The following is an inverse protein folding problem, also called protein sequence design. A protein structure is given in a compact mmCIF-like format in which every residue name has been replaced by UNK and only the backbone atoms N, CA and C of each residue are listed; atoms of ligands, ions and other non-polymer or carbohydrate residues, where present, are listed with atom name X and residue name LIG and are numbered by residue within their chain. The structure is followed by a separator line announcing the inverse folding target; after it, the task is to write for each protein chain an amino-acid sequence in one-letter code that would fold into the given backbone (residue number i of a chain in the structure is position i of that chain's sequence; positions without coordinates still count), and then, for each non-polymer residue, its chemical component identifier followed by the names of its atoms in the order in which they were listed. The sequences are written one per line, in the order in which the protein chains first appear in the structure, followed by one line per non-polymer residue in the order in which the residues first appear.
data_IF_328038316614
#
_entry.id   IF_328038316614
#
_cell.length_a   1.000
_cell.length_b   1.000
_cell.length_c   1.000
_cell.angle_alpha   90.00
_cell.angle_beta   90.00
_cell.angle_gamma   90.00
#
_symmetry.space_group_name_H-M   'P 1'
#
loop_
_entity.id
_entity.type
_entity.pdbx_description
1 polymer ?
#
# COMPACT_ATOMS: atom_id res chain seq x y z
N UNK A 1 -1.54 -6.02 26.59
CA UNK A 1 -2.09 -6.71 25.59
C UNK A 1 -0.97 -6.86 24.97
N UNK A 2 -1.15 -8.39 24.41
CA UNK A 2 -0.55 -8.98 23.39
C UNK A 2 -0.76 -9.05 22.07
N UNK A 3 -0.19 -8.55 21.29
CA UNK A 3 -0.60 -8.55 19.57
C UNK A 3 0.07 -9.37 19.00
N UNK A 4 -0.51 -10.58 18.30
CA UNK A 4 1.03 -11.80 17.57
C UNK A 4 0.50 -10.87 15.72
N UNK A 5 1.51 -10.53 15.45
CA UNK A 5 1.20 -9.43 14.12
C UNK A 5 1.71 -9.87 12.47
N UNK A 6 0.30 -10.16 11.74
CA UNK A 6 1.33 -10.97 10.29
C UNK A 6 0.71 -10.15 8.99
N UNK A 7 2.28 -9.42 8.45
CA UNK A 7 3.16 -9.51 8.85
C UNK A 7 3.38 -8.81 10.15
N UNK A 8 4.60 -8.36 11.37
CA UNK A 8 5.09 -7.09 11.81
C UNK A 8 6.51 -6.74 11.13
N UNK A 9 7.62 -6.95 11.69
CA UNK A 9 8.59 -6.24 11.41
C UNK A 9 9.49 -6.91 10.44
N UNK A 10 8.85 -8.74 10.33
CA UNK A 10 9.82 -9.12 8.59
C UNK A 10 9.98 -8.77 7.21
N UNK A 11 8.69 -7.64 7.49
CA UNK A 11 8.67 -7.11 6.05
C UNK A 11 8.73 -5.49 5.75
N UNK A 12 10.06 -5.73 6.60
CA UNK A 12 10.65 -3.93 6.44
C UNK A 12 11.44 -3.73 4.74
N UNK A 13 11.77 -4.93 4.51
CA UNK A 13 12.53 -4.20 3.52
C UNK A 13 11.98 -4.23 2.05
N UNK A 14 11.23 -5.07 2.19
CA UNK A 14 10.01 -4.80 1.18
C UNK A 14 8.63 -3.93 1.54
N UNK A 15 8.04 -3.56 2.07
CA UNK A 15 6.97 -2.54 2.55
C UNK A 15 7.27 -2.25 4.21
N UNK A 16 8.04 -1.12 4.38
CA UNK A 16 7.97 -0.58 6.11
C UNK A 16 6.58 -0.42 6.68
N UNK A 17 5.56 -0.54 5.79
CA UNK A 17 4.09 0.33 6.63
C UNK A 17 3.86 -0.76 7.88
N UNK A 18 3.94 -2.26 7.84
CA UNK A 18 3.79 -2.80 9.29
C UNK A 18 5.01 -2.82 10.34
N UNK A 19 6.06 -2.50 10.17
CA UNK A 19 6.85 -2.33 10.57
C UNK A 19 6.88 -1.01 11.15
N UNK A 20 6.64 0.15 10.98
CA UNK A 20 6.30 1.30 11.41
C UNK A 20 5.29 1.49 12.26
N UNK A 21 4.04 0.75 11.26
CA UNK A 21 2.52 0.90 12.87
C UNK A 21 3.28 0.05 13.85
N UNK A 22 3.59 -1.19 14.12
CA UNK A 22 3.76 -1.90 15.12
C UNK A 22 4.66 -1.10 15.93
N UNK A 23 6.01 -0.20 15.41
CA UNK A 23 6.24 0.09 16.27
C UNK A 23 6.21 1.38 17.04
N UNK A 24 5.40 2.28 16.73
CA UNK A 24 4.38 3.38 17.01
C UNK A 24 3.65 2.28 18.30
N UNK A 25 2.58 1.37 17.53
CA UNK A 25 2.05 0.46 18.65
C UNK A 25 2.88 -0.02 19.72
N UNK A 26 3.89 -0.21 19.54
CA UNK A 26 4.74 -0.60 21.12
C UNK A 26 4.96 0.72 21.75
N UNK A 27 5.37 1.92 21.16
CA UNK A 27 5.60 2.88 21.59
C UNK A 27 4.08 3.28 22.65
N UNK A 28 3.04 2.91 22.69
CA UNK A 28 2.15 2.47 23.59
C UNK A 28 1.37 1.64 24.38
N UNK A 29 2.75 0.96 24.80
CA UNK A 29 2.76 -0.01 25.76
C UNK A 29 2.43 -1.52 25.28
N UNK A 30 1.64 -1.66 24.29
CA UNK A 30 1.16 -3.24 23.21
C UNK A 30 2.14 -3.87 22.89
N UNK A 31 2.44 -5.21 23.78
CA UNK A 31 3.26 -5.99 23.19
C UNK A 31 3.33 -6.36 21.60
N UNK A 32 3.46 -6.39 20.58
CA UNK A 32 3.62 -6.70 19.68
C UNK A 32 4.93 -7.95 18.61
N UNK A 33 4.46 -9.05 18.61
CA UNK A 33 5.00 -10.62 18.42
C UNK A 33 5.10 -10.74 16.54
N UNK A 34 5.89 -10.87 16.07
CA UNK A 34 5.81 -11.67 14.65
C UNK A 34 4.97 -12.74 14.52
N UNK A 35 4.58 -13.06 13.87
CA UNK A 35 3.74 -14.54 13.53
C UNK A 35 5.00 -15.48 13.21
N UNK A 36 4.36 -16.66 13.78
CA UNK A 36 5.57 -17.80 13.09
C UNK A 36 4.26 -19.32 13.70
N UNK A 37 3.92 -20.32 13.36
CA UNK A 37 3.35 -21.36 13.17
C UNK A 37 3.96 -21.53 14.49
N UNK A 38 5.02 -21.72 14.91
CA UNK A 38 5.10 -22.31 15.93
C UNK A 38 4.32 -21.35 17.25
N UNK A 39 4.77 -19.88 17.46
CA UNK A 39 3.92 -18.85 18.06
C UNK A 39 2.21 -19.04 18.08
N UNK A 40 2.12 -18.95 17.07
CA UNK A 40 0.35 -19.20 16.80
C UNK A 40 0.22 -20.48 17.96
N UNK A 41 0.33 -21.52 17.59
CA UNK A 41 0.25 -22.75 17.98
C UNK A 41 0.69 -22.93 19.67
N UNK A 42 1.33 -21.36 20.60
CA UNK A 42 1.80 -21.49 21.63
C UNK A 42 0.34 -20.91 22.58
N UNK A 43 -0.24 -19.91 21.95
CA UNK A 43 -1.40 -18.61 22.17
C UNK A 43 -0.28 -17.77 23.48
N UNK A 44 -1.45 -17.62 24.03
CA UNK A 44 -0.80 -16.25 25.33
C UNK A 44 -0.90 -15.20 24.51
N UNK A 45 -1.43 -14.50 23.77
CA UNK A 45 -2.04 -13.45 22.76
C UNK A 45 -3.38 -13.25 22.45
N UNK A 46 -3.19 -11.52 22.93
CA UNK A 46 -5.09 -11.41 22.90
C UNK A 46 -5.70 -11.19 21.58
N UNK A 47 -4.77 -10.98 20.95
CA UNK A 47 -5.12 -10.53 19.74
C UNK A 47 -4.22 -11.21 18.39
N UNK A 48 -5.02 -11.31 17.35
CA UNK A 48 -4.08 -11.94 16.43
C UNK A 48 -4.26 -10.65 14.77
N UNK A 49 -3.64 -9.99 14.74
CA UNK A 49 -3.43 -9.30 13.63
C UNK A 49 -2.88 -9.48 12.29
N UNK A 50 -4.12 -9.24 11.38
CA UNK A 50 -3.39 -9.89 9.80
C UNK A 50 -3.91 -8.55 8.66
N UNK A 51 -2.77 -8.60 7.62
CA UNK A 51 -2.71 -7.65 6.89
C UNK A 51 -2.99 -8.06 5.30
N UNK A 52 -2.65 -9.16 5.14
CA UNK A 52 -2.88 -10.14 3.68
C UNK A 52 -3.02 -11.39 3.95
N UNK A 53 -4.49 -11.66 4.05
CA UNK A 53 -5.07 -13.09 4.24
C UNK A 53 -5.11 -13.73 3.66
N UNK A 54 -5.32 -13.06 2.16
CA UNK A 54 -5.51 -13.81 0.91
C UNK A 54 -4.24 -14.07 -0.04
N UNK A 55 -2.82 -13.98 0.45
CA UNK A 55 -1.50 -13.89 -0.30
C UNK A 55 -1.47 -15.45 -0.93
N UNK A 56 -2.10 -15.98 0.04
CA UNK A 56 -1.51 -17.93 -0.28
C UNK A 56 -2.57 -18.21 -1.78
N UNK A 57 -3.89 -17.35 -1.82
CA UNK A 57 -4.87 -17.95 -2.97
C UNK A 57 -3.84 -16.94 -4.31
N UNK A 58 -2.81 -16.35 -4.30
CA UNK A 58 -1.84 -16.04 -5.56
C UNK A 58 -1.10 -17.47 -5.78
N UNK A 59 -0.76 -18.27 -4.32
CA UNK A 59 0.38 -19.84 -5.52
C UNK A 59 -0.30 -20.19 -6.69
N UNK A 60 0.58 -20.60 -7.24
CA UNK A 60 0.43 -21.02 -8.70
C UNK A 60 -0.12 -22.48 -8.96
N UNK A 61 0.47 -23.47 -7.40
CA UNK A 61 0.54 -25.01 -7.37
C UNK A 61 -1.32 -24.84 -6.89
N UNK A 62 -2.31 -25.33 -7.01
CA UNK A 62 -3.68 -25.15 -6.29
C UNK A 62 -3.79 -26.37 -5.22
N UNK A 63 -2.82 -27.38 -4.97
CA UNK A 63 -2.28 -28.09 -4.09
C UNK A 63 -1.85 -27.17 -2.60
N UNK A 64 -0.97 -26.41 -3.06
CA UNK A 64 -0.22 -25.41 -2.52
C UNK A 64 -0.86 -24.48 -1.78
N UNK A 65 -1.87 -23.55 -2.68
CA UNK A 65 -2.89 -22.52 -2.08
C UNK A 65 -3.22 -23.64 -1.09
N UNK A 66 -4.27 -24.56 -1.19
CA UNK A 66 -4.93 -25.10 -0.51
C UNK A 66 -4.11 -25.30 1.07
N UNK A 67 -3.14 -26.12 0.78
CA UNK A 67 -2.69 -26.58 2.27
C UNK A 67 -2.26 -25.37 2.78
N UNK A 68 -2.23 -24.26 2.40
CA UNK A 68 -1.59 -22.82 3.37
C UNK A 68 -2.72 -22.32 4.20
N UNK A 69 -4.21 -21.95 2.96
CA UNK A 69 -5.26 -21.27 3.34
C UNK A 69 -5.94 -22.39 4.62
N UNK A 70 -5.92 -23.30 4.25
CA UNK A 70 -6.40 -24.35 5.62
C UNK A 70 -5.62 -24.18 6.33
N UNK A 71 -4.39 -24.68 6.16
CA UNK A 71 -3.43 -24.13 8.23
C UNK A 71 -4.05 -22.52 8.14
N UNK A 72 -4.16 -22.01 7.33
CA UNK A 72 -4.17 -20.54 8.55
C UNK A 72 -5.86 -20.44 8.84
N UNK A 73 -6.42 -20.95 8.08
CA UNK A 73 -7.65 -20.91 8.46
C UNK A 73 -7.98 -21.48 9.95
N UNK A 74 -7.23 -22.88 10.00
CA UNK A 74 -7.27 -23.83 11.40
C UNK A 74 -6.48 -23.24 12.22
N UNK A 75 -5.18 -22.26 12.35
CA UNK A 75 -4.66 -21.77 13.30
C UNK A 75 -5.56 -20.57 13.83
N UNK A 76 -6.03 -20.18 12.97
CA UNK A 76 -7.30 -18.97 13.61
C UNK A 76 -8.32 -19.34 14.12
N UNK A 77 -9.49 -20.07 13.96
CA UNK A 77 -10.04 -21.01 14.65
C UNK A 77 -9.85 -21.37 15.95
N UNK A 78 -8.50 -22.23 16.25
CA UNK A 78 -7.93 -22.39 17.36
C UNK A 78 -7.40 -21.38 17.87
N UNK A 79 -6.81 -20.19 17.58
CA UNK A 79 -6.54 -18.80 18.30
C UNK A 79 -7.71 -18.58 19.11
N UNK A 80 -8.72 -18.44 18.15
CA UNK A 80 -10.01 -17.90 18.47
C UNK A 80 -10.95 -19.07 19.59
N UNK A 81 -10.76 -19.91 19.44
CA UNK A 81 -10.60 -20.87 20.29
C UNK A 81 -10.49 -20.81 22.34
N UNK A 82 -8.90 -20.28 21.78
CA UNK A 82 -7.93 -19.95 22.99
C UNK A 82 -8.73 -18.71 23.78
N UNK A 83 -9.76 -18.09 22.90
CA UNK A 83 -10.06 -16.74 23.44
C UNK A 83 -9.52 -15.36 23.16
N UNK A 84 -7.83 -15.51 21.55
CA UNK A 84 -7.48 -14.78 21.03
C UNK A 84 -8.53 -14.34 19.98
N UNK A 85 -8.65 -12.84 19.81
CA UNK A 85 -9.17 -12.04 18.51
C UNK A 85 -8.83 -12.34 17.39
N UNK A 86 -9.33 -12.15 16.33
CA UNK A 86 -8.76 -11.89 14.91
C UNK A 86 -9.42 -10.21 14.58
N UNK A 87 -8.23 -9.50 13.93
CA UNK A 87 -8.51 -8.10 13.74
C UNK A 87 -7.59 -8.36 11.87
N UNK A 88 -8.24 -7.92 11.03
CA UNK A 88 -7.95 -7.81 9.91
C UNK A 88 -7.75 -5.89 9.44
N UNK A 89 -6.70 -5.88 8.68
CA UNK A 89 -6.22 -4.36 7.85
C UNK A 89 -6.65 -4.89 6.67
N UNK A 90 -7.34 -4.57 5.76
CA UNK A 90 -8.11 -4.22 5.15
C UNK A 90 -7.41 -3.63 3.77
N UNK A 91 -6.01 -3.91 3.28
CA UNK A 91 -5.53 -3.60 2.09
C UNK A 91 -5.91 -3.51 0.64
N UNK A 92 -6.55 -4.44 0.37
CA UNK A 92 -7.02 -4.70 -1.02
C UNK A 92 -8.67 -5.31 -0.67
N UNK A 93 -9.41 -5.33 -2.13
CA UNK A 93 -10.56 -5.92 -1.93
C UNK A 93 -10.62 -7.61 -1.91
N UNK A 94 -9.56 -8.27 -2.30
CA UNK A 94 -8.93 -9.57 -2.79
C UNK A 94 -7.44 -9.43 -3.89
N UNK A 95 -7.01 -10.32 -3.93
CA UNK A 95 -5.69 -10.42 -4.77
C UNK A 95 -6.21 -10.18 -6.03
N UNK A 96 -5.09 -9.17 -6.54
CA UNK A 96 -4.97 -8.83 -7.48
C UNK A 96 -4.62 -9.75 -8.80
N UNK A 97 -4.11 -11.11 -8.18
CA UNK A 97 -4.23 -12.23 -9.30
C UNK A 97 -4.49 -13.38 -8.88
N UNK A 98 -5.72 -14.19 -9.16
CA UNK A 98 -6.11 -15.12 -8.65
C UNK A 98 -6.01 -16.42 -9.38
N UNK A 99 -5.16 -16.77 -9.32
CA UNK A 99 -5.12 -18.28 -10.13
C UNK A 99 -5.94 -19.46 -9.93
N UNK A 100 -6.90 -19.41 -9.07
CA UNK A 100 -7.71 -20.63 -8.44
C UNK A 100 -8.60 -19.51 -8.09
N UNK A 101 -9.49 -19.14 -8.82
CA UNK A 101 -11.04 -17.98 -8.32
C UNK A 101 -12.19 -18.98 -7.58
N UNK A 102 -12.16 -20.53 -7.63
CA UNK A 102 -12.61 -21.30 -7.05
C UNK A 102 -12.47 -21.25 -5.19
N UNK A 103 -10.94 -21.00 -5.17
CA UNK A 103 -10.75 -20.95 -3.88
C UNK A 103 -10.58 -19.82 -3.24
N UNK A 104 -11.04 -19.11 -3.94
CA UNK A 104 -11.50 -17.61 -3.52
C UNK A 104 -12.72 -17.41 -2.98
N UNK A 105 -13.72 -17.60 -3.72
CA UNK A 105 -14.99 -18.06 -2.92
C UNK A 105 -15.36 -18.82 -2.12
N UNK A 106 -14.57 -20.24 -1.61
CA UNK A 106 -14.23 -20.93 -0.45
C UNK A 106 -13.46 -19.97 0.71
N UNK A 107 -12.76 -19.60 -0.05
CA UNK A 107 -12.08 -18.74 1.45
C UNK A 107 -13.26 -18.00 2.38
N UNK A 108 -13.03 -16.71 1.17
CA UNK A 108 -13.96 -15.61 2.10
C UNK A 108 -15.04 -15.42 3.17
N UNK A 109 -16.05 -17.30 3.08
CA UNK A 109 -16.85 -17.36 3.06
C UNK A 109 -16.37 -17.98 4.57
N UNK A 110 -15.47 -18.73 5.11
CA UNK A 110 -15.12 -19.61 6.45
C UNK A 110 -13.70 -18.83 6.86
N UNK A 111 -13.48 -17.14 6.12
CA UNK A 111 -12.31 -16.29 7.10
C UNK A 111 -13.35 -15.52 7.76
N UNK A 112 -14.19 -14.61 6.73
CA UNK A 112 -14.95 -13.42 7.62
C UNK A 112 -15.94 -13.70 8.65
N UNK A 113 -16.13 -15.01 9.42
CA UNK A 113 -16.56 -15.38 10.43
C UNK A 113 -15.67 -15.67 11.70
N UNK A 114 -14.31 -15.72 11.01
CA UNK A 114 -12.93 -15.74 11.84
C UNK A 114 -12.80 -13.92 12.28
N UNK A 115 -13.32 -13.11 11.75
CA UNK A 115 -13.10 -11.58 12.06
C UNK A 115 -13.99 -11.26 13.38
N UNK A 116 -13.13 -10.68 14.07
CA UNK A 116 -13.49 -10.00 15.41
C UNK A 116 -13.73 -8.10 15.19
N UNK A 117 -12.90 -7.84 14.53
CA UNK A 117 -12.76 -6.48 13.98
C UNK A 117 -11.71 -6.13 12.82
N UNK A 118 -11.74 -5.17 12.19
CA UNK A 118 -11.38 -4.42 10.83
C UNK A 118 -10.84 -3.08 11.07
N UNK A 119 -9.75 -2.98 10.20
CA UNK A 119 -9.57 -1.69 9.75
C UNK A 119 -9.22 -1.61 7.92
N UNK A 120 -9.79 -0.39 7.80
CA UNK A 120 -9.63 0.21 6.64
C UNK A 120 -8.48 1.97 6.22
N UNK A 121 -7.95 1.59 5.22
CA UNK A 121 -7.32 2.79 5.14
C UNK A 121 -8.17 3.99 4.34
N UNK A 122 -9.45 4.26 4.39
CA UNK A 122 -10.03 5.27 4.00
C UNK A 122 -11.95 4.92 3.70
N UNK A 123 -12.38 6.10 3.79
CA UNK A 123 -13.77 5.86 4.34
C UNK A 123 -14.21 4.87 3.01
N UNK A 124 -13.71 5.50 1.56
CA UNK A 124 -13.71 4.84 0.32
C UNK A 124 -13.90 3.31 0.49
N UNK A 125 -12.12 3.38 0.85
CA UNK A 125 -12.20 1.28 1.59
C UNK A 125 -13.06 0.43 2.17
N UNK A 126 -13.81 1.58 3.20
CA UNK A 126 -14.35 0.98 4.38
C UNK A 126 -16.30 1.03 3.48
N UNK A 127 -16.54 2.02 2.96
CA UNK A 127 -17.59 2.27 2.08
C UNK A 127 -17.62 0.17 0.86
N UNK A 128 -16.12 0.01 0.31
CA UNK A 128 -15.95 -0.73 -0.62
C UNK A 128 -16.17 -2.33 -0.23
N UNK A 129 -15.60 -2.41 1.31
CA UNK A 129 -15.43 -3.66 2.06
C UNK A 129 -16.52 -4.01 2.09
N UNK A 130 -17.53 -2.77 2.76
CA UNK A 130 -18.49 -3.13 3.21
C UNK A 130 -19.71 -3.76 2.53
N UNK A 131 -19.71 -3.18 1.11
CA UNK A 131 -20.29 -3.76 0.07
C UNK A 131 -19.57 -5.02 -0.42
N UNK A 132 -18.89 -5.24 -0.58
CA UNK A 132 -18.02 -6.51 -0.96
C UNK A 132 -18.51 -7.87 0.20
N UNK A 133 -18.22 -7.31 1.58
CA UNK A 133 -17.87 -8.14 2.39
C UNK A 133 -19.21 -7.48 3.86
N UNK A 134 -20.64 -7.75 3.58
CA UNK A 134 -21.16 -7.71 4.12
C UNK A 134 -21.67 -7.85 5.57
N UNK A 135 -20.90 -9.33 5.67
CA UNK A 135 -20.62 -9.67 7.51
C UNK A 135 -19.83 -8.76 8.30
N UNK A 136 -18.68 -8.08 7.72
CA UNK A 136 -18.08 -6.79 8.76
C UNK A 136 -18.92 -6.15 9.27
N UNK A 137 -20.25 -5.64 8.65
CA UNK A 137 -21.12 -4.39 9.90
C UNK A 137 -21.28 -5.29 11.36
N UNK A 138 -21.30 -5.96 11.37
CA UNK A 138 -21.53 -6.98 12.44
C UNK A 138 -20.16 -6.87 13.56
N UNK A 139 -19.23 -6.19 13.07
CA UNK A 139 -17.99 -6.42 14.18
C UNK A 139 -17.65 -4.76 14.14
N UNK A 140 -16.55 -4.28 15.08
CA UNK A 140 -16.10 -3.09 15.35
C UNK A 140 -15.20 -2.96 13.58
N UNK A 141 -15.17 -1.80 13.69
CA UNK A 141 -14.48 -1.37 12.51
C UNK A 141 -14.16 0.27 12.34
N UNK A 142 -13.02 0.75 12.18
CA UNK A 142 -12.15 1.81 11.96
C UNK A 142 -11.63 1.90 10.76
N UNK A 143 -11.65 3.74 10.57
CA UNK A 143 -10.50 3.93 9.38
C UNK A 143 -9.75 4.91 9.92
N UNK A 144 -8.41 3.73 10.11
CA UNK A 144 -7.03 4.61 10.02
C UNK A 144 -5.79 4.65 8.78
N UNK A 145 -6.29 6.07 8.57
CA UNK A 145 -5.09 6.16 7.23
C UNK A 145 -3.92 5.74 7.09
N UNK A 146 -3.20 5.60 6.04
CA UNK A 146 -1.93 4.57 5.52
C UNK A 146 -1.22 5.95 6.34
N UNK A 147 -0.12 5.76 7.02
CA UNK A 147 0.89 6.49 7.59
C UNK A 147 2.21 6.83 5.99
N UNK A 148 2.54 8.07 6.65
CA UNK A 148 3.90 8.39 5.50
C UNK A 148 4.91 7.58 6.07
N UNK A 149 5.90 7.71 5.17
CA UNK A 149 7.14 6.66 5.00
C UNK A 149 8.35 7.71 5.36
N UNK A 150 8.43 8.76 5.88
CA UNK A 150 9.76 10.34 5.71
C UNK A 150 10.43 8.96 7.12
N UNK A 151 9.73 8.10 7.81
CA UNK A 151 11.00 7.54 9.02
C UNK A 151 11.86 6.35 8.72
N UNK A 152 11.07 5.57 7.66
CA UNK A 152 11.79 4.43 6.64
C UNK A 152 12.77 4.91 6.16
N UNK A 153 12.97 6.05 5.33
CA UNK A 153 13.76 6.41 4.13
C UNK A 153 14.60 7.12 4.24
N UNK A 154 16.28 6.92 3.75
CA UNK A 154 16.83 7.91 4.28
C UNK A 154 16.40 9.27 3.63
N UNK A 155 17.78 10.25 4.17
CA UNK A 155 16.97 11.44 3.44
C UNK A 155 17.98 11.65 2.55
N UNK A 156 17.08 12.04 0.85
CA UNK A 156 17.37 12.77 -0.63
C UNK A 156 18.77 13.49 -0.34
N UNK A 157 19.53 12.56 -1.58
CA UNK A 157 20.62 13.46 -1.74
C UNK A 157 20.06 14.92 -2.36
N UNK A 158 21.25 15.91 -2.70
CA UNK A 158 20.87 16.97 -3.33
C UNK A 158 20.22 16.85 -4.78
N UNK A 159 19.16 17.69 -5.26
CA UNK A 159 18.55 16.91 -6.81
C UNK A 159 19.68 17.41 -7.92
N UNK A 160 20.85 18.45 -7.83
CA UNK A 160 21.37 17.93 -9.00
C UNK A 160 22.55 16.57 -9.25
N UNK A 161 22.89 15.80 -7.90
CA UNK A 161 23.42 14.90 -7.54
C UNK A 161 22.61 13.60 -8.01
N UNK A 162 21.50 13.88 -7.35
CA UNK A 162 20.55 12.42 -7.90
C UNK A 162 20.02 12.81 -9.65
N UNK A 163 20.07 14.17 -10.29
CA UNK A 163 19.85 14.03 -11.45
C UNK A 163 21.24 13.89 -12.63
N UNK A 164 22.53 14.00 -11.59
CA UNK A 164 23.57 13.33 -12.41
C UNK A 164 23.97 11.83 -12.57
N UNK A 165 23.50 11.17 -11.14
CA UNK A 165 23.16 9.45 -11.32
C UNK A 165 22.29 9.36 -11.70
N UNK A 166 21.48 9.98 -12.08
CA UNK A 166 20.54 8.84 -13.49
C UNK A 166 21.00 9.57 -15.04
N UNK A 167 21.77 10.64 -15.18
CA UNK A 167 22.21 11.10 -16.19
C UNK A 167 21.20 12.00 -17.19
N UNK A 168 20.64 13.06 -15.90
CA UNK A 168 19.19 13.85 -16.29
C UNK A 168 20.18 14.68 -16.71
N UNK A 169 19.33 15.94 -17.47
CA UNK A 169 19.51 17.14 -18.01
C UNK A 169 18.96 18.07 -16.37
N UNK A 170 20.07 19.06 -16.00
CA UNK A 170 20.20 20.23 -14.76
C UNK A 170 18.65 20.69 -14.65
N UNK A 171 18.64 21.11 -16.52
CA UNK A 171 17.05 22.21 -16.08
C UNK A 171 15.92 21.39 -16.91
N UNK A 172 15.94 20.34 -17.27
CA UNK A 172 15.13 19.61 -17.53
C UNK A 172 13.91 18.97 -16.74
N UNK A 173 12.73 19.11 -17.15
CA UNK A 173 12.12 18.02 -16.18
C UNK A 173 11.32 17.13 -16.19
N UNK A 174 11.64 16.02 -15.05
CA UNK A 174 11.66 15.10 -14.50
C UNK A 174 10.21 14.36 -14.40
N UNK A 175 10.15 13.44 -14.87
CA UNK A 175 9.03 12.41 -14.12
C UNK A 175 9.49 11.47 -14.01
N UNK A 176 8.89 11.12 -13.02
CA UNK A 176 9.23 9.73 -12.54
C UNK A 176 8.03 8.25 -11.82
N UNK A 177 8.45 6.77 -11.85
CA UNK A 177 7.68 5.92 -11.40
C UNK A 177 8.72 5.46 -10.60
N UNK A 178 8.07 4.84 -9.73
CA UNK A 178 9.18 4.25 -8.74
C UNK A 178 7.85 3.10 -8.06
N UNK A 179 8.34 2.09 -7.45
CA UNK A 179 7.50 0.88 -6.89
C UNK A 179 7.84 -0.56 -8.02
N UNK A 180 6.83 -1.24 -7.41
CA UNK A 180 6.74 -3.02 -8.05
C UNK A 180 5.93 -2.47 -9.26
N UNK A 181 6.46 -3.07 -10.38
CA UNK A 181 5.50 -2.80 -11.74
C UNK A 181 4.65 -4.17 -11.49
N UNK A 182 3.57 -4.05 -11.90
CA UNK A 182 2.82 -4.84 -12.19
C UNK A 182 1.66 -4.38 -13.02
N UNK A 183 0.47 -5.62 -14.04
CA UNK A 183 0.30 -5.61 -15.13
C UNK A 183 -1.27 -3.84 -14.53
N UNK A 184 -1.63 -4.33 -13.21
CA UNK A 184 -2.89 -2.87 -12.83
C UNK A 184 -1.94 -1.80 -13.08
N UNK A 185 -0.95 -1.65 -12.86
CA UNK A 185 0.15 -0.64 -12.58
C UNK A 185 0.47 0.31 -14.19
N UNK A 186 -0.29 -0.18 -15.29
CA UNK A 186 -0.18 0.41 -16.78
C UNK A 186 0.77 0.80 -16.43
N UNK A 187 2.61 0.67 -16.40
CA UNK A 187 3.76 1.47 -16.58
C UNK A 187 3.83 1.50 -17.69
N UNK A 188 3.95 0.74 -18.88
CA UNK A 188 3.63 0.24 -20.77
C UNK A 188 3.23 1.48 -21.16
N UNK A 189 1.93 1.72 -20.04
CA UNK A 189 1.23 2.88 -21.04
C UNK A 189 1.95 4.09 -20.40
N UNK A 190 2.10 4.69 -19.43
CA UNK A 190 2.87 5.44 -19.21
C UNK A 190 3.94 5.87 -19.78
N UNK A 191 4.78 4.98 -20.29
CA UNK A 191 6.20 5.28 -21.06
C UNK A 191 5.63 5.47 -22.58
N UNK A 192 4.33 4.86 -22.96
CA UNK A 192 4.14 4.88 -24.49
C UNK A 192 3.62 6.36 -24.84
N UNK A 193 3.00 6.43 -23.41
CA UNK A 193 2.26 8.26 -23.56
C UNK A 193 3.10 9.01 -23.42
N UNK A 194 4.07 8.95 -22.73
CA UNK A 194 5.82 10.18 -22.34
C UNK A 194 5.90 9.96 -23.99
N UNK A 195 6.65 9.24 -24.73
CA UNK A 195 6.84 9.05 -25.85
C UNK A 195 6.65 9.57 -27.04
N UNK A 196 4.94 9.95 -26.87
CA UNK A 196 4.09 10.66 -27.68
C UNK A 196 4.05 11.97 -27.75
N UNK A 197 4.65 12.26 -26.22
CA UNK A 197 4.88 13.67 -25.70
C UNK A 197 5.78 14.57 -26.47
N UNK A 198 5.15 15.36 -27.36
CA UNK A 198 6.30 16.24 -27.70
C UNK A 198 7.58 17.77 -27.22
N UNK A 199 7.93 16.95 -25.87
CA UNK A 199 8.74 17.95 -25.23
C UNK A 199 10.11 17.15 -24.90
N UNK A 200 11.02 18.07 -25.58
CA UNK A 200 12.14 16.76 -26.02
C UNK A 200 13.29 17.43 -24.83
N UNK A 201 12.94 18.69 -23.89
CA UNK A 201 13.96 18.35 -22.73
C UNK A 201 13.35 17.55 -21.54
N UNK A 202 11.93 16.86 -21.40
CA UNK A 202 11.46 16.32 -20.45
C UNK A 202 11.98 14.65 -20.21
N UNK A 203 12.38 14.42 -19.42
CA UNK A 203 12.98 13.03 -18.61
C UNK A 203 11.75 12.35 -18.55
N UNK A 204 11.31 10.92 -18.54
CA UNK A 204 10.75 10.09 -17.80
C UNK A 204 11.54 8.91 -17.13
N UNK A 205 11.82 8.67 -15.64
CA UNK A 205 12.34 7.73 -14.87
C UNK A 205 11.53 6.52 -14.61
N UNK A 206 11.67 5.61 -14.82
CA UNK A 206 11.16 4.41 -14.33
C UNK A 206 11.88 3.26 -13.55
N UNK A 207 11.62 3.50 -12.41
CA UNK A 207 12.69 2.30 -11.72
C UNK A 207 11.26 1.20 -10.33
N UNK A 208 11.85 0.40 -10.91
CA UNK A 208 11.02 -0.51 -10.26
C UNK A 208 11.31 -2.31 -10.86
N UNK A 209 10.81 -2.78 -9.82
CA UNK A 209 10.75 -4.52 -10.39
C UNK A 209 9.52 -5.31 -10.46
N UNK A 210 9.91 -5.64 -11.83
CA UNK A 210 8.43 -5.92 -12.48
C UNK A 210 8.38 -7.80 -12.13
N UNK A 211 7.01 -7.97 -11.85
CA UNK A 211 6.50 -9.25 -11.84
C UNK A 211 6.98 -10.29 -12.21
N UNK A 212 7.02 -10.11 -13.79
CA UNK A 212 7.92 -10.80 -15.00
C UNK A 212 8.86 -10.53 -15.84
N UNK A 213 9.95 -11.15 -16.31
CA UNK A 213 10.34 -10.57 -17.33
C UNK A 213 9.78 -10.31 -18.61
N UNK A 214 8.73 -10.96 -18.97
CA UNK A 214 7.90 -10.51 -19.85
C UNK A 214 6.76 -9.53 -19.83
N UNK A 215 6.72 -9.08 -18.51
CA UNK A 215 6.45 -7.32 -18.27
C UNK A 215 7.72 -6.39 -18.63
N UNK A 216 8.48 -6.62 -17.96
CA UNK A 216 9.85 -6.12 -18.39
C UNK A 216 10.25 -5.60 -19.55
N UNK A 217 9.81 -6.90 -20.56
CA UNK A 217 10.22 -6.64 -22.14
C UNK A 217 9.37 -5.61 -22.42
N UNK A 218 7.88 -5.84 -22.43
CA UNK A 218 6.90 -5.02 -22.54
C UNK A 218 7.37 -3.41 -22.02
N UNK A 219 7.46 -2.98 -20.94
CA UNK A 219 8.11 -1.76 -20.51
C UNK A 219 9.34 -1.24 -21.40
N UNK A 220 10.41 -2.10 -21.81
CA UNK A 220 11.27 -1.89 -22.50
C UNK A 220 10.70 -1.51 -23.88
N UNK A 221 9.95 -2.77 -24.65
CA UNK A 221 9.88 -2.35 -25.82
C UNK A 221 8.64 -1.12 -25.96
N UNK A 222 7.88 -0.66 -24.94
CA UNK A 222 7.27 0.62 -24.60
C UNK A 222 8.38 1.74 -24.99
N UNK A 223 9.06 1.60 -24.04
CA UNK A 223 10.51 2.89 -24.54
C UNK A 223 11.19 2.49 -25.55
N UNK A 224 11.39 1.83 -26.21
CA UNK A 224 12.38 1.42 -27.95
C UNK A 224 14.04 2.37 -27.56
N UNK A 225 13.98 3.05 -28.37
CA UNK A 225 15.53 3.87 -28.16
C UNK A 225 15.03 5.48 -27.92
N UNK A 226 13.91 5.72 -27.23
CA UNK A 226 14.25 7.25 -26.93
C UNK A 226 14.90 7.50 -25.74
N UNK A 227 15.99 8.44 -26.29
CA UNK A 227 16.89 8.59 -24.92
C UNK A 227 16.55 9.55 -23.50
N UNK A 228 15.03 10.23 -23.73
CA UNK A 228 14.12 10.80 -22.64
C UNK A 228 13.75 9.61 -21.51
N UNK A 229 13.96 8.35 -22.19
CA UNK A 229 13.58 7.63 -20.93
C UNK A 229 14.46 5.95 -20.48
N UNK A 230 14.89 6.42 -19.04
CA UNK A 230 15.48 6.23 -17.96
C UNK A 230 14.74 4.93 -17.89
N UNK A 231 15.21 3.55 -17.63
CA UNK A 231 14.54 2.53 -17.27
C UNK A 231 15.64 1.83 -15.87
N UNK A 232 15.33 1.30 -15.04
CA UNK A 232 15.70 0.95 -14.06
C UNK A 232 14.94 -0.44 -13.28
N UNK A 233 14.88 -1.48 -14.23
CA UNK A 233 14.07 -2.51 -14.13
C UNK A 233 14.15 -3.34 -13.40
N UNK A 234 14.47 -3.14 -12.01
CA UNK A 234 14.62 -4.36 -10.97
C UNK A 234 14.29 -3.42 -9.51
N UNK A 235 14.64 -4.38 -8.26
CA UNK A 235 14.39 -3.65 -7.49
C UNK A 235 15.53 -3.14 -6.72
N UNK A 236 15.47 -1.91 -6.40
CA UNK A 236 15.96 -0.76 -5.73
C UNK A 236 16.44 -0.82 -4.10
N UNK A 237 17.41 -0.10 -4.01
CA UNK A 237 17.65 -0.22 -2.38
C UNK A 237 16.96 1.06 -2.00
N UNK A 238 16.77 1.66 -0.75
CA UNK A 238 16.37 2.49 -0.22
C UNK A 238 17.33 4.20 -1.00
N UNK A 239 18.45 4.10 -0.62
CA UNK A 239 18.89 5.04 -1.18
C UNK A 239 19.21 5.38 -2.63
N UNK A 240 18.69 4.47 -3.41
CA UNK A 240 18.59 4.88 -4.52
C UNK A 240 16.77 5.06 -5.44
N UNK A 241 15.80 4.49 -4.24
CA UNK A 241 14.55 5.04 -4.42
C UNK A 241 14.47 6.67 -3.85
N UNK A 242 14.96 7.07 -2.82
CA UNK A 242 15.73 8.56 -2.50
C UNK A 242 16.06 9.48 -3.36
N UNK A 243 17.28 8.60 -4.35
CA UNK A 243 17.66 9.56 -5.45
C UNK A 243 16.91 9.74 -6.41
N UNK A 244 16.02 8.83 -6.85
CA UNK A 244 14.98 9.23 -7.97
C UNK A 244 13.94 10.26 -7.61
N UNK A 245 13.67 10.36 -6.54
CA UNK A 245 13.05 11.28 -5.73
C UNK A 245 13.05 12.49 -5.84
N UNK A 246 14.37 12.76 -5.46
CA UNK A 246 15.06 13.74 -5.27
C UNK A 246 15.09 14.57 -7.18
N UNK A 247 15.38 13.72 -7.79
CA UNK A 247 15.27 14.13 -9.48
C UNK A 247 14.32 14.26 -9.97
N UNK A 248 12.96 13.87 -9.24
CA UNK A 248 11.82 14.07 -10.21
C UNK A 248 10.96 15.39 -10.30
N UNK A 249 10.46 16.09 -10.81
CA UNK A 249 9.68 16.97 -10.59
C UNK A 249 8.19 16.70 -10.04
N UNK A 250 7.68 15.15 -10.78
CA UNK A 250 6.29 14.73 -10.69
C UNK A 250 6.53 13.34 -10.52
N UNK A 251 6.07 12.50 -9.18
CA UNK A 251 5.79 11.35 -9.87
C UNK A 251 4.35 11.09 -10.28
N UNK A 252 4.32 10.06 -11.36
CA UNK A 252 3.20 9.63 -12.16
C UNK A 252 3.01 8.30 -12.05
N UNK A 253 1.84 8.00 -11.60
CA UNK A 253 0.77 6.64 -10.72
C UNK A 253 -0.41 6.28 -11.89
N UNK A 254 0.28 5.72 -13.19
CA UNK A 254 -1.05 5.82 -14.41
C UNK A 254 -2.11 4.48 -14.00
N UNK A 255 -2.42 4.24 -12.98
CA UNK A 255 -2.93 2.83 -12.28
C UNK A 255 -4.24 2.50 -13.01
N UNK A 256 -4.85 1.29 -13.16
CA UNK A 256 -5.87 1.07 -13.55
C UNK A 256 -7.06 0.55 -12.59
N UNK A 257 -6.14 0.19 -11.58
CA UNK A 257 -7.22 -0.42 -10.01
C UNK A 257 -6.67 -0.15 -9.41
N UNK A 258 -7.01 0.77 -8.16
CA UNK A 258 -6.87 1.29 -7.43
C UNK A 258 -7.48 1.35 -6.11
N UNK A 259 -7.36 0.97 -4.83
CA UNK A 259 -7.91 0.99 -3.72
C UNK A 259 -7.14 2.23 -2.86
N UNK A 260 -5.56 2.00 -2.67
CA UNK A 260 -4.88 2.72 -2.29
C UNK A 260 -3.30 2.82 -3.30
N UNK A 261 -2.62 3.85 -2.64
CA UNK A 261 -1.35 3.97 -2.63
C UNK A 261 -0.36 4.28 -1.99
N UNK A 262 0.62 3.11 -1.44
CA UNK A 262 1.94 2.99 -0.36
C UNK A 262 2.80 4.14 -1.61
N UNK A 263 2.74 3.88 -2.72
CA UNK A 263 3.68 4.59 -3.91
C UNK A 263 3.55 6.10 -4.00
N UNK A 264 2.03 6.55 -3.53
CA UNK A 264 1.50 8.09 -3.80
C UNK A 264 2.28 8.58 -2.35
N UNK A 265 2.14 7.67 -1.16
CA UNK A 265 2.58 8.09 0.06
C UNK A 265 4.05 8.57 -0.08
N UNK A 266 4.44 7.49 -0.35
CA UNK A 266 6.19 7.42 -0.66
C UNK A 266 6.94 8.82 -1.42
N UNK A 267 6.18 9.00 -2.37
CA UNK A 267 6.58 10.64 -3.22
C UNK A 267 6.20 11.02 -2.25
N UNK A 268 5.35 11.64 -1.90
CA UNK A 268 4.22 12.52 -0.98
C UNK A 268 5.36 12.92 0.16
N UNK A 269 6.15 11.80 1.21
CA UNK A 269 7.24 11.41 2.19
C UNK A 269 8.36 12.38 1.47
N UNK A 270 8.88 12.48 0.34
CA UNK A 270 9.76 13.07 -0.68
C UNK A 270 9.30 14.45 -1.14
N UNK A 271 8.23 15.01 -0.97
CA UNK A 271 7.83 15.97 -1.32
C UNK A 271 7.77 16.41 -2.65
N UNK A 272 7.15 15.20 -2.91
CA UNK A 272 6.89 15.35 -4.94
C UNK A 272 5.48 15.32 -4.73
N UNK A 273 5.03 15.85 -5.86
CA UNK A 273 3.91 16.12 -5.95
C UNK A 273 3.63 14.93 -6.82
N UNK A 274 2.21 14.25 -6.60
CA UNK A 274 1.75 13.08 -7.62
C UNK A 274 0.54 13.44 -8.59
N UNK A 275 0.55 12.37 -9.76
CA UNK A 275 -0.58 12.29 -10.57
C UNK A 275 -0.77 10.80 -10.49
N UNK A 276 -2.75 10.91 -10.59
CA UNK A 276 -2.92 9.99 -10.04
C UNK A 276 -4.22 9.47 -10.41
N UNK A 277 -4.99 8.47 -10.91
CA UNK A 277 -6.43 8.48 -11.62
C UNK A 277 -7.21 9.04 -10.55
N UNK A 278 -8.26 9.64 -10.64
CA UNK A 278 -9.48 10.07 -9.96
C UNK A 278 -10.13 8.50 -9.30
N UNK A 279 -9.66 8.10 -8.65
CA UNK A 279 -10.17 6.67 -8.25
C UNK A 279 -9.58 6.11 -6.75
N UNK A 280 -10.71 5.45 -5.90
CA UNK A 280 -10.09 4.81 -4.82
C UNK A 280 -10.67 5.87 -3.83
N UNK A 281 -9.19 5.90 -3.07
CA UNK A 281 -8.64 6.90 -1.67
C UNK A 281 -8.00 8.01 -2.47
N UNK A 282 -7.97 8.17 -3.64
CA UNK A 282 -6.83 9.13 -4.25
C UNK A 282 -7.51 10.66 -3.96
N UNK A 283 -9.06 10.58 -4.15
CA UNK A 283 -9.28 11.74 -4.00
C UNK A 283 -9.60 12.29 -2.68
N UNK A 284 -9.82 11.24 -1.54
CA UNK A 284 -9.36 11.58 0.19
C UNK A 284 -8.11 12.03 0.25
N UNK A 285 -7.14 11.08 -0.22
CA UNK A 285 -5.94 11.67 -0.22
C UNK A 285 -5.79 13.61 -0.72
N UNK A 286 -5.77 13.35 -1.93
CA UNK A 286 -5.96 15.36 -2.40
C UNK A 286 -6.57 15.96 -1.53
N UNK A 287 -8.27 15.79 -0.65
CA UNK A 287 -8.68 16.37 0.22
C UNK A 287 -7.54 16.64 1.08
N UNK A 288 -6.84 15.70 2.03
CA UNK A 288 -5.94 15.49 2.86
C UNK A 288 -4.84 16.17 2.34
N UNK A 289 -4.07 16.43 1.81
CA UNK A 289 -2.75 16.90 1.66
C UNK A 289 -2.81 18.45 0.90
N UNK A 290 -3.85 18.16 0.00
CA UNK A 290 -4.18 19.19 -0.94
C UNK A 290 -4.20 19.48 -2.67
N UNK A 291 -4.73 19.82 -3.22
CA UNK A 291 -4.13 19.61 -4.56
C UNK A 291 -3.35 20.13 -5.19
N UNK A 292 -2.77 20.74 -4.78
CA UNK A 292 -1.33 21.58 -5.12
C UNK A 292 -0.17 19.89 -4.86
N UNK A 293 -0.77 19.11 -4.37
CA UNK A 293 0.20 17.71 -4.00
C UNK A 293 -0.17 16.69 -4.95
N UNK A 294 -1.03 16.68 -4.92
CA UNK A 294 -1.95 15.19 -5.25
C UNK A 294 -2.64 15.84 -6.84
N UNK A 295 -2.39 15.97 -7.71
CA UNK A 295 -3.05 15.94 -9.29
C UNK A 295 -3.76 14.58 -9.54
N UNK A 296 -4.87 14.40 -9.86
CA UNK A 296 -5.70 13.77 -10.57
C UNK A 296 -6.46 13.85 -11.65
N UNK A 297 -6.27 12.24 -12.62
CA UNK A 297 -7.08 12.30 -13.85
C UNK A 297 -8.10 11.85 -14.26
N UNK A 298 -8.93 11.52 -14.76
CA UNK A 298 -10.27 10.90 -15.47
C UNK A 298 -9.82 9.75 -16.64
N UNK A 299 -9.87 9.02 -16.69
CA UNK A 299 -9.65 7.93 -18.00
C UNK A 299 -8.77 7.53 -18.17
N UNK A 300 -7.98 7.44 -19.85
CA UNK A 300 -6.99 6.61 -19.81
C UNK A 300 -5.70 8.01 -20.13
N UNK A 301 -4.63 7.74 -19.45
CA UNK A 301 -3.89 9.09 -19.33
C UNK A 301 -3.24 9.06 -21.10
N UNK A 302 -2.97 10.35 -20.73
CA UNK A 302 -2.13 10.86 -22.22
C UNK A 302 -1.46 12.24 -22.04
N UNK A 303 -0.59 12.74 -23.06
CA UNK A 303 0.49 13.17 -23.13
C UNK A 303 -0.16 14.84 -22.64
N UNK A 304 -1.10 15.36 -22.96
CA UNK A 304 -1.83 17.23 -22.59
C UNK A 304 -1.86 16.43 -21.16
N UNK A 305 -2.64 15.51 -20.44
CA UNK A 305 -2.56 14.83 -18.99
C UNK A 305 -0.91 15.59 -18.41
N UNK A 306 -0.20 14.66 -18.90
CA UNK A 306 1.56 14.57 -18.58
C UNK A 306 1.47 15.95 -18.19
N UNK A 307 1.59 17.10 -19.43
CA UNK A 307 1.94 18.50 -19.89
C UNK A 307 1.64 19.16 -18.65
N UNK A 308 -0.21 19.50 -18.84
CA UNK A 308 -0.91 20.12 -17.61
C UNK A 308 -0.54 19.88 -16.31
N UNK A 309 -0.26 18.26 -15.88
CA UNK A 309 0.08 17.97 -14.14
C UNK A 309 1.34 18.50 -14.01
N UNK A 310 2.65 18.46 -14.80
CA UNK A 310 3.56 18.74 -14.85
C UNK A 310 4.12 20.30 -14.77
N UNK A 311 3.22 21.02 -15.40
CA UNK A 311 3.25 22.40 -15.87
C UNK A 311 2.70 23.09 -14.25
N UNK A 312 1.68 22.35 -13.59
CA UNK A 312 1.11 22.59 -12.03
C UNK A 312 1.84 22.65 -11.81
N UNK A 313 2.57 21.39 -11.44
CA UNK A 313 4.16 20.63 -10.75
C UNK A 313 5.14 21.90 -10.67
N UNK A 314 4.86 22.71 -11.68
CA UNK A 314 6.40 23.43 -11.87
C UNK A 314 6.07 24.67 -11.40
N UNK A 315 4.88 25.21 -11.60
CA UNK A 315 4.32 26.12 -11.62
C UNK A 315 3.54 26.53 -9.64
N UNK A 316 2.78 25.61 -9.42
CA UNK A 316 2.01 25.92 -8.29
C UNK A 316 3.02 26.33 -7.02
N UNK A 317 2.10 27.39 -6.35
CA UNK A 317 3.26 28.25 -5.04
C UNK A 317 2.36 26.93 -3.64
N UNK A 318 3.27 26.39 -3.80
CA UNK A 318 2.80 25.23 -2.48
C UNK A 318 4.14 25.24 -1.59
N UNK A 319 4.19 24.98 -0.52
CA UNK A 319 5.10 24.16 1.08
C UNK A 319 6.10 23.67 0.12
N UNK A 320 7.27 24.33 0.90
CA UNK A 320 8.47 23.16 0.26
C UNK A 320 8.47 21.69 0.83
N UNK A 321 7.24 21.23 1.84
CA UNK A 321 6.86 20.02 2.71
C UNK A 321 5.64 19.70 2.75
N UNK A 322 5.09 18.55 1.80
CA UNK A 322 4.03 18.21 2.01
C UNK A 322 3.27 17.85 3.48
N UNK A 323 2.21 18.04 3.60
CA UNK A 323 1.39 18.32 4.98
C UNK A 323 0.75 17.14 5.40
N UNK A 324 1.77 15.98 5.63
CA UNK A 324 1.68 14.67 6.50
C UNK A 324 1.45 14.34 7.74
N UNK A 325 1.36 15.48 8.47
CA UNK A 325 1.43 15.40 10.29
C UNK A 325 0.34 14.47 10.42
N UNK A 326 -1.10 14.62 9.73
CA UNK A 326 -1.88 14.04 10.09
C UNK A 326 -2.16 12.44 9.82
N UNK A 327 -1.00 11.74 9.06
CA UNK A 327 -0.34 10.86 8.41
C UNK A 327 0.58 10.14 9.37
N UNK A 328 0.80 10.78 10.43
CA UNK A 328 2.08 10.67 11.41
C UNK A 328 1.69 9.12 12.52
N UNK A 329 2.51 8.41 12.60
CA UNK A 329 2.37 6.82 13.20
C UNK A 329 1.58 6.84 14.64
N UNK A 330 2.29 7.86 15.18
CA UNK A 330 1.47 7.83 16.95
C UNK A 330 -0.03 8.10 16.56
N UNK A 331 -0.61 8.89 15.98
CA UNK A 331 -2.15 8.85 15.75
C UNK A 331 -2.94 7.73 15.73
N UNK A 332 -2.04 7.47 14.09
CA UNK A 332 -2.57 5.87 13.56
C UNK A 332 -2.35 4.56 14.69
N UNK A 333 -1.32 4.48 15.40
CA UNK A 333 -1.14 3.69 16.12
C UNK A 333 -2.27 3.73 17.49
N UNK A 334 -2.33 4.98 17.93
CA UNK A 334 -3.30 5.08 18.84
C UNK A 334 -5.07 4.87 18.30
N UNK A 335 -5.70 5.35 17.01
CA UNK A 335 -6.35 4.80 16.37
C UNK A 335 -6.57 3.32 16.35
N UNK A 336 -5.47 2.75 15.83
CA UNK A 336 -5.05 0.90 15.66
C UNK A 336 -5.59 0.44 17.01
N UNK A 337 -4.74 0.66 18.43
CA UNK A 337 -5.28 0.47 19.69
C UNK A 337 -6.13 0.79 19.84
N UNK A 338 -7.16 1.77 19.69
CA UNK A 338 -8.37 1.58 20.41
C UNK A 338 -8.86 0.96 19.71
N UNK A 339 -9.07 0.61 18.59
CA UNK A 339 -9.95 -0.81 18.13
C UNK A 339 -9.71 -1.94 18.48
N UNK A 340 -8.38 -2.12 19.29
CA UNK A 340 -7.81 -3.24 19.90
C UNK A 340 -8.83 -3.43 21.42
N UNK A 341 -8.91 -2.58 21.81
CA UNK A 341 -9.77 -2.36 22.75
C UNK A 341 -11.47 -2.10 22.84
N UNK A 342 -11.92 -1.60 21.30
CA UNK A 342 -13.16 -2.26 21.10
C UNK A 342 -13.55 -4.13 20.89
N UNK A 343 -12.30 -4.32 20.37
CA UNK A 343 -12.82 -5.55 20.10
C UNK A 343 -12.99 -6.30 21.30
N UNK A 344 -11.64 -6.12 22.33
CA UNK A 344 -11.64 -6.93 23.46
C UNK A 344 -13.05 -6.48 24.23
N UNK A 345 -13.76 -5.71 24.16
CA UNK A 345 -14.80 -5.35 24.85
C UNK A 345 -15.66 -5.49 24.92
N UNK A 346 -15.90 -6.23 23.70
CA UNK A 346 -17.15 -6.45 22.79
C UNK A 346 -17.60 -8.00 22.94
N UNK A 347 -16.30 -8.34 23.52
CA UNK A 347 -16.69 -9.96 23.73
C UNK A 347 -16.69 -9.90 25.11
N UNK A 348 -15.90 -9.69 25.89
CA UNK A 348 -16.43 -9.37 27.90
C UNK A 348 -17.63 -9.18 27.62
N UNK A 349 -18.19 -8.45 26.97
CA UNK A 349 -19.87 -8.07 27.00
C UNK A 349 -20.90 -9.10 26.35
N UNK A 350 -20.14 -9.87 25.40
CA UNK A 350 -20.75 -11.18 24.52
C UNK A 350 -20.64 -12.46 25.98
N UNK A 351 -19.87 -12.41 26.17
CA UNK A 351 -19.43 -13.61 27.66
C UNK A 351 -20.35 -13.23 28.74
N UNK A 352 -20.57 -12.17 29.26
CA UNK A 352 -21.33 -11.51 30.24
C UNK A 352 -23.28 -11.88 30.05
N UNK A 353 -23.52 -11.88 28.62
CA UNK A 353 -24.96 -12.25 28.76
C UNK A 353 -25.04 -13.63 29.18
N UNK A 354 -26.60 -14.04 30.21
CA UNK A 354 -26.36 -15.50 30.67
C UNK A 354 -27.17 -15.89 29.07
N UNK A 355 -26.45 -17.31 29.07
CA UNK A 355 -27.55 -18.12 28.15
C UNK A 355 -28.54 -17.99 28.40
N UNK A 356 -29.61 -17.73 27.22
CA UNK A 356 -30.80 -17.76 27.44
C UNK A 356 -30.89 -18.84 27.18
N UNK A 357 -31.23 -20.55 28.04
CA UNK A 357 -31.92 -21.64 27.69
C UNK A 357 -33.27 -21.35 27.11
#
# INVERSE_FOLDING_TARGET
MTVLAWPAFENKTGNPYTGLLYEAVQDLGVTVEDFSVGRALQGGYDLWHVHWPDDFLSYASPWTAVAYVAAELLLMAQARARGARIVWTIHDLGPHESPHPWLERLFWPLFLPLVDGYITLSEHARTAALRRFPALRKVPGRVVPHGHYRPAYPAPPPRQKARDEWGLSADGPVLAYVGRIRPYKNVERLVATFREWDREEAHLVVAGNPSSEALADRVRSAAGSDPRVHLALRFLPDEEVASVLAAADLVVLPYEDILHSGTALLALSFDRPVLVPAQGAMGELQVQVGPEWVYTFDGPLRPGTLAEALDMACTDDRADRAPLDDLSWGPLAEATVALYDDVLADDAARDARPHRS
#
